data_IF_674887385535
#
_entry.id   IF_674887385535
#
_cell.length_a   1.000
_cell.length_b   1.000
_cell.length_c   1.000
_cell.angle_alpha   90.00
_cell.angle_beta   90.00
_cell.angle_gamma   90.00
#
_symmetry.space_group_name_H-M   'P 1'
#
loop_
_entity.id
_entity.type
_entity.pdbx_description
1 polymer ?
#
# COMPACT_ATOMS: atom_id res chain seq x y z
N UNK A 1 -20.72 7.22 -3.58
CA UNK A 1 -19.85 6.13 -2.87
C UNK A 1 -20.53 5.01 -2.15
N UNK A 2 -21.66 3.91 -2.31
CA UNK A 2 -21.93 3.36 -1.34
C UNK A 2 -21.73 2.05 -0.85
N UNK A 3 -21.60 1.92 0.60
CA UNK A 3 -21.05 0.66 1.05
C UNK A 3 -21.89 -0.12 1.43
N UNK A 4 -21.88 -1.78 1.69
CA UNK A 4 -22.73 -2.16 2.14
C UNK A 4 -22.33 -3.52 3.04
N UNK A 5 -22.80 -3.89 4.01
CA UNK A 5 -21.90 -4.79 4.58
C UNK A 5 -23.11 -6.58 3.60
N UNK A 6 -22.53 -7.37 4.17
CA UNK A 6 -23.32 -8.94 3.70
C UNK A 6 -24.78 -9.04 4.28
N UNK A 7 -25.83 -8.37 5.06
CA UNK A 7 -26.56 -8.09 5.48
C UNK A 7 -27.37 -7.21 4.62
N UNK A 8 -26.42 -5.93 3.71
CA UNK A 8 -27.41 -4.94 2.88
C UNK A 8 -27.17 -3.61 3.75
N UNK A 9 -26.79 -3.66 4.80
CA UNK A 9 -27.14 -2.64 5.51
C UNK A 9 -25.50 -1.51 5.16
N UNK A 10 -26.01 -0.19 5.37
CA UNK A 10 -25.10 0.52 4.94
C UNK A 10 -23.88 1.11 5.98
N UNK A 11 -22.42 0.57 5.57
CA UNK A 11 -21.95 1.29 6.36
C UNK A 11 -21.06 2.43 6.33
N UNK A 12 -20.55 3.62 6.65
CA UNK A 12 -20.16 4.64 6.69
C UNK A 12 -18.22 5.08 6.28
N UNK A 13 -18.09 3.62 7.57
CA UNK A 13 -16.33 4.14 7.78
C UNK A 13 -16.04 2.18 8.41
N UNK A 14 -15.69 1.69 6.82
CA UNK A 14 -15.44 0.34 6.55
C UNK A 14 -13.85 0.19 7.05
N UNK A 15 -13.18 -0.59 8.06
CA UNK A 15 -12.22 -0.78 8.49
C UNK A 15 -11.37 -1.99 7.75
N UNK A 16 -10.58 -1.26 6.30
CA UNK A 16 -9.77 -1.93 5.18
C UNK A 16 -8.74 -2.92 6.14
N UNK A 17 -8.32 -2.58 7.19
CA UNK A 17 -7.26 -3.62 8.11
C UNK A 17 -8.50 -4.82 8.95
N UNK A 18 -9.60 -4.71 8.93
CA UNK A 18 -9.68 -5.60 10.03
C UNK A 18 -11.30 -6.35 8.57
N UNK A 19 -11.08 -5.88 6.91
CA UNK A 19 -11.92 -6.45 6.16
C UNK A 19 -11.67 -5.87 4.61
N UNK A 20 -12.09 -6.51 3.69
CA UNK A 20 -11.93 -6.03 2.10
C UNK A 20 -13.37 -5.65 1.83
N UNK A 21 -12.53 -5.19 0.65
CA UNK A 21 -14.13 -4.45 -0.13
C UNK A 21 -13.63 -4.70 -1.56
N UNK A 22 -15.03 -5.86 -2.22
CA UNK A 22 -15.58 -6.03 -3.04
C UNK A 22 -16.65 -4.83 -4.10
N UNK A 23 -15.84 -4.92 -5.02
CA UNK A 23 -16.98 -3.88 -6.20
C UNK A 23 -18.08 -5.07 -6.51
N UNK A 24 -19.29 -4.71 -6.27
CA UNK A 24 -20.58 -5.24 -6.57
C UNK A 24 -21.50 -4.63 -7.41
N UNK A 25 -22.74 -4.82 -8.10
CA UNK A 25 -23.82 -4.29 -9.07
C UNK A 25 -24.81 -5.07 -8.55
N UNK A 26 -26.20 -4.31 -8.28
CA UNK A 26 -27.23 -5.27 -8.22
C UNK A 26 -28.45 -4.21 -9.18
N UNK A 27 -29.23 -5.40 -9.40
CA UNK A 27 -30.62 -4.23 -10.49
C UNK A 27 -31.05 -3.42 -10.14
N UNK A 28 -31.24 -2.48 -10.44
CA UNK A 28 -32.33 -1.48 -9.68
C UNK A 28 -33.57 -1.48 -10.73
N UNK A 29 -34.98 -0.84 -10.36
CA UNK A 29 -35.61 -0.27 -11.10
C UNK A 29 -35.95 1.41 -10.58
N UNK A 30 -35.34 2.20 -11.65
CA UNK A 30 -36.40 3.70 -10.92
C UNK A 30 -37.56 3.56 -11.73
N UNK A 31 -38.15 4.25 -11.17
CA UNK A 31 -39.91 4.71 -11.16
C UNK A 31 -39.77 6.11 -11.08
N UNK A 32 -40.90 7.10 -12.14
CA UNK A 32 -41.18 8.19 -12.09
C UNK A 32 -42.47 8.52 -11.27
N UNK A 33 -42.56 9.23 -9.93
CA UNK A 33 -43.99 9.60 -9.48
C UNK A 33 -44.13 10.78 -9.65
N UNK A 34 -45.53 11.07 -9.97
CA UNK A 34 -46.03 12.39 -10.16
C UNK A 34 -46.76 12.70 -9.52
N UNK A 35 -45.82 13.85 -8.47
CA UNK A 35 -46.33 14.81 -7.71
C UNK A 35 -47.43 15.31 -7.92
N UNK A 36 -47.14 16.23 -9.33
CA UNK A 36 -48.40 16.89 -9.64
C UNK A 36 -48.17 16.90 -11.12
N UNK A 37 -49.83 16.06 -11.23
CA UNK A 37 -50.39 16.15 -12.40
C UNK A 37 -50.55 17.20 -13.76
N UNK A 38 -50.18 17.44 -14.90
CA UNK A 38 -49.92 18.13 -16.03
C UNK A 38 -51.37 18.62 -15.92
N UNK A 39 -51.69 20.17 -16.30
CA UNK A 39 -52.73 21.00 -16.25
C UNK A 39 -52.89 21.80 -17.67
N UNK A 40 -53.58 21.33 -18.22
CA UNK A 40 -53.40 22.59 -19.70
C UNK A 40 -54.86 22.47 -20.35
N UNK A 41 -54.89 23.65 -20.64
CA UNK A 41 -55.95 24.12 -21.58
C UNK A 41 -55.87 24.20 -23.26
N UNK A 42 -56.88 24.21 -23.76
CA UNK A 42 -57.31 24.25 -25.26
C UNK A 42 -57.19 25.87 -25.46
N UNK A 43 -56.69 27.01 -25.77
CA UNK A 43 -56.81 28.28 -26.78
C UNK A 43 -56.95 28.20 -28.07
N UNK A 44 -58.03 29.23 -28.41
CA UNK A 44 -58.16 29.47 -29.88
C UNK A 44 -57.54 30.12 -30.64
N UNK A 45 -56.75 29.96 -31.55
CA UNK A 45 -55.69 30.81 -32.08
C UNK A 45 -55.91 31.65 -33.21
N UNK A 46 -56.94 30.80 -34.01
CA UNK A 46 -57.57 31.20 -34.98
C UNK A 46 -59.02 30.30 -35.58
N UNK A 47 -60.28 30.57 -36.06
CA UNK A 47 -61.57 30.49 -36.60
C UNK A 47 -61.37 30.92 -37.59
N UNK A 48 -61.66 30.29 -38.66
CA UNK A 48 -62.58 30.53 -40.12
C UNK A 48 -63.94 30.20 -40.21
N UNK A 49 -64.56 31.31 -40.41
CA UNK A 49 -65.96 30.92 -40.73
C UNK A 49 -66.29 30.48 -41.88
N UNK A 50 -65.80 30.49 -43.11
CA UNK A 50 -65.83 29.76 -44.33
C UNK A 50 -65.87 28.60 -44.55
N UNK A 51 -64.69 27.98 -43.87
CA UNK A 51 -64.57 26.24 -43.50
C UNK A 51 -64.83 25.89 -42.63
N UNK A 52 -65.73 26.55 -41.18
CA UNK A 52 -65.74 25.57 -40.15
C UNK A 52 -64.83 24.74 -39.47
N UNK A 53 -63.36 25.49 -39.97
CA UNK A 53 -61.79 25.23 -38.85
C UNK A 53 -62.06 25.98 -37.88
N UNK A 54 -61.43 25.33 -36.67
CA UNK A 54 -60.73 25.68 -35.61
C UNK A 54 -59.19 25.58 -35.17
N UNK A 55 -57.93 26.25 -35.61
CA UNK A 55 -56.63 25.85 -34.57
C UNK A 55 -57.08 25.85 -33.58
N UNK A 56 -56.67 25.20 -32.30
CA UNK A 56 -56.14 25.24 -31.65
C UNK A 56 -55.35 25.25 -30.77
N UNK A 57 -54.56 25.83 -29.98
CA UNK A 57 -52.97 25.06 -29.56
C UNK A 57 -53.69 25.14 -27.49
N UNK A 58 -52.67 23.77 -27.58
CA UNK A 58 -53.28 23.32 -25.69
C UNK A 58 -51.62 23.80 -25.28
N UNK A 59 -52.33 24.72 -24.03
CA UNK A 59 -51.57 25.64 -23.01
C UNK A 59 -51.17 25.02 -22.35
N UNK A 60 -49.97 24.69 -21.62
CA UNK A 60 -49.89 24.11 -20.22
C UNK A 60 -50.05 25.18 -19.28
N UNK A 61 -50.79 25.02 -18.44
CA UNK A 61 -50.82 26.00 -17.03
C UNK A 61 -50.61 25.78 -15.96
N UNK A 62 -50.15 24.28 -15.83
CA UNK A 62 -49.39 23.79 -14.57
C UNK A 62 -48.27 22.63 -15.22
N UNK A 63 -47.25 22.53 -15.38
CA UNK A 63 -45.74 21.61 -15.75
C UNK A 63 -45.96 20.81 -14.53
N UNK A 64 -46.14 19.13 -15.08
CA UNK A 64 -45.96 18.19 -13.94
C UNK A 64 -45.01 18.06 -13.60
N UNK A 65 -44.80 17.82 -12.36
CA UNK A 65 -43.83 17.86 -11.02
C UNK A 65 -44.03 16.41 -10.69
N UNK A 66 -42.66 15.74 -10.75
CA UNK A 66 -42.29 14.47 -9.47
C UNK A 66 -40.86 14.11 -9.65
N UNK A 67 -40.41 13.07 -9.11
CA UNK A 67 -39.27 13.22 -8.74
C UNK A 67 -39.18 11.13 -9.09
N UNK A 68 -37.78 10.87 -9.09
CA UNK A 68 -37.27 9.60 -9.42
C UNK A 68 -37.35 8.74 -7.77
N UNK A 69 -38.00 7.42 -7.66
CA UNK A 69 -37.84 6.70 -6.86
C UNK A 69 -37.47 5.53 -7.22
N UNK A 70 -36.00 5.17 -6.74
CA UNK A 70 -35.14 3.63 -6.87
C UNK A 70 -35.83 3.06 -6.42
N UNK A 71 -35.71 1.26 -6.80
CA UNK A 71 -36.23 0.34 -5.92
C UNK A 71 -35.71 -0.96 -6.06
N UNK A 72 -35.47 -2.23 -5.57
CA UNK A 72 -35.20 -3.07 -5.64
C UNK A 72 -35.40 -4.34 -6.67
N UNK A 73 -34.63 -5.16 -7.06
CA UNK A 73 -36.06 -6.30 -7.01
C UNK A 73 -37.29 -6.59 -6.53
N UNK A 74 -36.70 -6.68 -5.77
CA UNK A 74 -37.49 -7.19 -4.30
C UNK A 74 -38.65 -5.63 -4.48
N UNK A 75 -39.02 -4.96 -4.70
CA UNK A 75 -39.97 -3.21 -4.12
C UNK A 75 -38.96 -2.57 -3.09
N UNK A 76 -37.95 -2.99 -2.39
CA UNK A 76 -37.50 -2.47 -1.45
C UNK A 76 -37.11 -0.81 -1.99
N UNK A 77 -37.22 0.42 -1.03
CA UNK A 77 -37.09 1.74 -1.91
C UNK A 77 -35.64 1.85 -1.27
N UNK A 78 -35.30 2.61 -2.22
CA UNK A 78 -33.41 2.27 -1.82
C UNK A 78 -32.56 4.07 -2.42
N UNK A 79 -31.51 4.58 -1.41
CA UNK A 79 -31.30 5.57 -2.04
C UNK A 79 -30.10 4.92 -3.55
N UNK A 80 -30.49 5.67 -4.68
CA UNK A 80 -29.42 5.82 -5.92
C UNK A 80 -28.65 6.75 -5.66
N UNK A 81 -26.95 6.33 -5.98
CA UNK A 81 -25.76 7.00 -5.50
C UNK A 81 -25.19 7.15 -7.09
N UNK A 82 -26.16 6.70 -8.11
CA UNK A 82 -26.05 7.08 -9.46
C UNK A 82 -26.65 8.90 -10.36
N UNK A 83 -26.51 8.76 -11.32
CA UNK A 83 -27.72 10.37 -11.69
C UNK A 83 -28.21 9.28 -12.93
N UNK A 84 -29.64 9.89 -12.42
CA UNK A 84 -30.87 9.04 -13.47
C UNK A 84 -30.91 10.15 -14.53
N UNK A 85 -30.69 10.27 -16.09
CA UNK A 85 -30.76 10.74 -17.26
C UNK A 85 -32.10 11.81 -16.76
N UNK A 86 -32.68 12.54 -16.88
CA UNK A 86 -34.01 13.58 -17.31
C UNK A 86 -35.37 13.69 -17.97
N UNK A 87 -34.22 12.60 -19.60
CA UNK A 87 -34.75 12.33 -20.89
C UNK A 87 -35.25 10.86 -20.63
N UNK A 88 -35.28 10.06 -19.34
CA UNK A 88 -36.07 8.59 -19.43
C UNK A 88 -37.71 9.23 -19.16
N UNK A 89 -38.54 8.04 -19.72
CA UNK A 89 -39.69 8.13 -20.04
C UNK A 89 -40.08 7.66 -18.41
N UNK A 90 -41.04 8.69 -18.26
CA UNK A 90 -41.56 8.80 -17.18
C UNK A 90 -42.66 8.09 -16.85
N UNK A 91 -43.54 7.39 -17.77
CA UNK A 91 -44.41 6.42 -17.76
C UNK A 91 -43.90 4.69 -17.43
N UNK A 92 -42.64 4.72 -17.73
CA UNK A 92 -41.91 3.47 -17.63
C UNK A 92 -41.24 2.98 -16.40
N UNK A 93 -40.82 1.87 -16.28
CA UNK A 93 -40.37 1.38 -15.01
C UNK A 93 -38.97 1.22 -16.08
N UNK A 94 -37.67 2.11 -15.45
CA UNK A 94 -36.64 1.85 -16.25
C UNK A 94 -35.29 0.97 -15.33
N UNK A 95 -34.81 -0.20 -15.62
CA UNK A 95 -34.29 -1.22 -15.04
C UNK A 95 -32.50 -0.24 -15.49
N UNK A 96 -31.58 -0.49 -14.30
CA UNK A 96 -30.29 -0.57 -14.07
C UNK A 96 -29.72 -0.95 -13.20
N UNK A 97 -28.85 -0.47 -12.98
CA UNK A 97 -27.59 -1.61 -12.22
C UNK A 97 -26.97 -0.10 -11.32
N UNK A 98 -27.37 -0.76 -9.74
CA UNK A 98 -26.49 0.47 -8.81
C UNK A 98 -25.09 -0.39 -8.55
N UNK A 99 -24.01 0.10 -8.60
CA UNK A 99 -22.84 0.00 -7.94
C UNK A 99 -22.22 0.10 -6.52
N UNK A 100 -21.98 -0.82 -5.96
CA UNK A 100 -21.29 -0.79 -4.53
C UNK A 100 -20.41 -1.34 -3.95
N UNK A 101 -19.68 -1.10 -2.98
CA UNK A 101 -18.64 -1.77 -2.19
C UNK A 101 -19.55 -2.60 -1.49
N UNK A 102 -19.28 -4.00 -1.58
CA UNK A 102 -19.15 -5.11 -0.34
C UNK A 102 -18.26 -5.35 0.77
N UNK A 103 -18.12 -4.73 1.96
CA UNK A 103 -17.72 -5.19 3.19
C UNK A 103 -17.86 -6.16 3.63
N UNK A 104 -16.77 -7.20 3.66
CA UNK A 104 -16.60 -8.65 4.48
C UNK A 104 -15.36 -8.36 5.35
N UNK A 105 -15.86 -8.48 6.50
CA UNK A 105 -14.91 -8.61 7.73
C UNK A 105 -14.05 -9.94 7.24
N UNK A 106 -12.73 -9.91 7.65
CA UNK A 106 -11.35 -10.86 7.45
C UNK A 106 -12.06 -11.94 8.70
N UNK A 107 -11.76 -13.24 8.95
CA UNK A 107 -11.95 -13.96 9.83
C UNK A 107 -10.70 -14.11 10.50
N UNK A 108 -10.64 -14.11 12.08
CA UNK A 108 -9.84 -13.97 12.92
C UNK A 108 -8.50 -14.90 12.12
N UNK A 109 -8.72 -16.32 11.85
CA UNK A 109 -7.46 -17.06 10.75
C UNK A 109 -6.78 -16.25 9.97
N UNK A 110 -7.60 -15.42 8.91
CA UNK A 110 -7.46 -14.68 8.02
C UNK A 110 -6.01 -13.21 8.42
N UNK A 111 -6.82 -13.15 9.69
CA UNK A 111 -6.33 -12.07 10.50
C UNK A 111 -4.91 -12.41 10.85
N UNK A 112 -4.41 -13.44 11.38
CA UNK A 112 -3.74 -14.25 12.12
C UNK A 112 -2.55 -14.70 10.99
N UNK A 113 -3.12 -15.00 9.85
CA UNK A 113 -2.15 -15.49 8.93
C UNK A 113 -1.56 -14.21 8.34
N UNK A 114 -1.95 -12.87 8.16
CA UNK A 114 -1.43 -11.72 7.36
C UNK A 114 -0.37 -11.62 8.41
N UNK A 115 -0.90 -11.32 9.65
CA UNK A 115 -0.04 -11.18 11.39
C UNK A 115 1.45 -12.30 10.89
N UNK A 116 1.24 -13.44 10.25
CA UNK A 116 2.22 -14.29 10.10
C UNK A 116 3.15 -13.61 9.63
N UNK A 117 2.60 -14.09 8.28
CA UNK A 117 3.38 -13.28 6.90
C UNK A 117 4.34 -12.08 7.24
N UNK A 118 3.01 -10.78 7.77
CA UNK A 118 4.52 -9.75 8.37
C UNK A 118 5.27 -9.99 9.29
N UNK A 119 5.30 -10.61 10.29
CA UNK A 119 6.00 -10.59 10.81
C UNK A 119 7.37 -11.62 10.49
N UNK A 120 6.88 -12.90 9.49
CA UNK A 120 7.74 -13.50 8.44
C UNK A 120 8.83 -12.17 7.79
N UNK A 121 8.09 -11.31 6.55
CA UNK A 121 8.80 -10.47 5.81
C UNK A 121 9.54 -9.72 6.82
N UNK A 122 9.00 -9.03 7.42
CA UNK A 122 9.71 -8.23 8.75
C UNK A 122 11.09 -8.78 9.39
N UNK A 123 11.29 -10.29 9.71
CA UNK A 123 12.35 -10.98 9.85
C UNK A 123 12.83 -11.06 8.93
N UNK A 124 12.88 -11.32 7.71
CA UNK A 124 13.78 -11.66 6.01
C UNK A 124 13.96 -10.17 6.22
N UNK A 125 12.95 -9.28 6.05
CA UNK A 125 13.82 -7.59 6.13
C UNK A 125 14.93 -7.55 6.51
N UNK A 126 15.11 -7.90 8.31
CA UNK A 126 15.85 -7.85 9.37
C UNK A 126 16.97 -8.65 9.14
N UNK A 127 17.47 -9.66 8.60
CA UNK A 127 18.35 -10.86 8.30
C UNK A 127 18.84 -10.37 7.12
N UNK A 128 18.19 -9.56 6.09
CA UNK A 128 18.60 -8.79 5.07
C UNK A 128 19.57 -7.67 5.24
N UNK A 129 18.86 -6.90 6.33
CA UNK A 129 19.53 -5.97 6.76
C UNK A 129 20.66 -5.89 7.40
N UNK A 130 20.66 -7.05 8.25
CA UNK A 130 22.15 -7.72 8.83
C UNK A 130 23.13 -7.69 7.89
N UNK A 131 22.88 -8.94 7.11
CA UNK A 131 23.81 -9.36 5.95
C UNK A 131 23.98 -8.08 5.55
N UNK A 132 23.13 -7.23 4.70
CA UNK A 132 23.64 -5.84 4.26
C UNK A 132 25.29 -4.79 5.21
N UNK A 133 24.30 -5.16 6.63
CA UNK A 133 25.48 -4.45 7.31
C UNK A 133 26.70 -4.90 7.41
N UNK A 134 26.86 -6.05 6.93
CA UNK A 134 28.53 -7.11 7.64
C UNK A 134 29.09 -7.13 6.57
N UNK A 135 28.36 -7.56 5.30
CA UNK A 135 29.13 -6.85 4.24
C UNK A 135 29.36 -5.42 3.73
N UNK A 136 28.52 -4.49 4.02
CA UNK A 136 29.14 -3.61 4.19
C UNK A 136 30.26 -2.91 5.05
N UNK A 137 29.99 -3.44 5.87
CA UNK A 137 31.40 -2.92 6.67
C UNK A 137 32.64 -4.07 6.62
N UNK A 138 32.55 -5.26 5.52
CA UNK A 138 33.80 -5.76 5.57
C UNK A 138 35.07 -5.29 4.53
N UNK A 139 35.11 -4.41 3.89
CA UNK A 139 35.87 -3.39 3.33
C UNK A 139 36.81 -3.21 4.37
N UNK A 140 36.22 -1.94 5.16
CA UNK A 140 36.66 -1.69 6.77
C UNK A 140 37.65 -2.55 7.39
N UNK A 141 36.55 -3.96 7.91
CA UNK A 141 37.41 -5.04 8.52
C UNK A 141 38.50 -5.38 7.88
N UNK A 142 38.59 -5.54 6.58
CA UNK A 142 39.82 -6.42 6.18
C UNK A 142 40.69 -5.16 6.12
N UNK A 143 40.51 -4.09 5.54
CA UNK A 143 41.75 -2.85 5.79
C UNK A 143 42.28 -2.62 7.41
N UNK A 144 41.50 -2.75 8.50
CA UNK A 144 41.76 -3.13 9.60
C UNK A 144 42.44 -3.56 9.88
N UNK A 145 42.31 -5.06 9.68
CA UNK A 145 43.35 -6.46 9.73
C UNK A 145 44.72 -6.56 8.93
N UNK A 146 44.82 -6.20 7.67
CA UNK A 146 45.87 -5.81 7.08
C UNK A 146 46.75 -4.69 7.63
N UNK A 147 45.70 -3.95 8.14
CA UNK A 147 47.34 -2.40 8.77
C UNK A 147 47.29 -3.18 9.97
N UNK A 148 47.03 -4.34 10.81
CA UNK A 148 46.98 -4.84 12.00
C UNK A 148 48.19 -5.89 11.19
N UNK A 149 48.20 -6.37 10.17
CA UNK A 149 49.49 -7.23 10.22
C UNK A 149 50.42 -6.43 9.70
N UNK A 150 50.45 -5.59 9.19
CA UNK A 150 51.50 -4.50 8.73
C UNK A 150 52.53 -4.36 10.28
N UNK A 151 51.82 -4.21 11.00
CA UNK A 151 52.19 -3.80 12.37
C UNK A 151 52.48 -4.85 13.22
N UNK A 152 52.36 -6.13 12.96
CA UNK A 152 53.08 -7.16 13.75
C UNK A 152 54.21 -7.75 12.45
N UNK A 153 54.07 -7.67 11.01
CA UNK A 153 55.42 -7.57 10.61
C UNK A 153 56.50 -6.86 11.04
N UNK A 154 56.07 -5.73 11.26
CA UNK A 154 57.02 -4.24 11.53
C UNK A 154 57.90 -5.03 13.11
N UNK A 155 56.80 -5.49 14.24
CA UNK A 155 57.19 -5.84 15.38
C UNK A 155 58.22 -7.05 15.33
N UNK A 156 57.80 -7.62 14.06
CA UNK A 156 58.75 -9.31 13.80
C UNK A 156 59.86 -8.91 13.48
N UNK A 157 60.05 -8.08 12.51
CA UNK A 157 61.29 -7.57 11.98
C UNK A 157 62.24 -6.95 12.94
N UNK A 158 61.84 -6.15 13.52
CA UNK A 158 62.61 -5.34 14.97
C UNK A 158 63.14 -6.40 15.87
N UNK A 159 61.94 -7.35 16.22
CA UNK A 159 62.53 -8.88 17.08
C UNK A 159 63.46 -9.16 16.24
N UNK A 160 63.57 -9.68 15.43
CA UNK A 160 64.73 -10.37 14.76
C UNK A 160 65.97 -9.47 14.33
N UNK A 161 65.80 -8.45 14.30
CA UNK A 161 67.35 -7.30 14.00
C UNK A 161 67.63 -7.13 15.44
N UNK A 162 67.17 -7.33 16.68
CA UNK A 162 67.25 -7.40 18.16
C UNK A 162 67.99 -8.99 18.37
N UNK A 163 67.43 -9.89 17.69
CA UNK A 163 67.66 -10.85 18.62
C UNK A 163 69.37 -11.00 17.54
N UNK A 164 69.35 -10.81 16.30
CA UNK A 164 70.49 -10.82 15.51
C UNK A 164 72.06 -10.00 16.27
N UNK A 165 71.89 -8.94 17.08
CA UNK A 165 72.36 -7.98 17.81
C UNK A 165 72.57 -8.39 18.89
N UNK A 166 71.83 -9.46 19.70
CA UNK A 166 71.99 -9.96 20.96
C UNK A 166 73.30 -10.89 20.34
N UNK A 167 72.50 -12.01 19.72
CA UNK A 167 73.63 -12.92 19.41
C UNK A 167 74.95 -12.80 19.24
N UNK A 168 75.28 -11.42 18.06
CA UNK A 168 76.58 -10.92 18.50
C UNK A 168 77.45 -10.39 19.30
N UNK A 169 76.41 -9.69 20.49
CA UNK A 169 77.44 -9.49 21.49
C UNK A 169 77.92 -10.63 22.43
N UNK A 170 77.02 -11.71 22.32
CA UNK A 170 77.28 -13.15 22.93
C UNK A 170 78.77 -13.60 22.38
N UNK A 171 78.35 -13.36 21.12
CA UNK A 171 79.56 -14.31 20.44
C UNK A 171 80.83 -13.47 21.04
N UNK A 172 81.11 -11.85 20.60
CA UNK A 172 82.04 -10.96 21.38
C UNK A 172 82.57 -11.33 22.70
N UNK A 173 81.26 -11.72 23.90
CA UNK A 173 81.55 -12.25 25.17
C UNK A 173 82.23 -13.14 25.14
N UNK A 174 82.17 -14.26 24.62
CA UNK A 174 82.45 -15.52 24.50
C UNK A 174 83.87 -15.67 24.07
N UNK A 175 84.45 -14.79 22.98
CA UNK A 175 85.67 -14.42 23.01
C UNK A 175 86.47 -13.31 23.67
N UNK A 176 85.96 -12.84 24.76
CA UNK A 176 86.41 -12.15 25.71
C UNK A 176 86.48 -12.97 26.75
N UNK A 177 85.70 -13.87 27.06
CA UNK A 177 85.88 -14.61 28.00
C UNK A 177 87.08 -15.75 27.87
N UNK A 178 87.18 -16.64 26.57
CA UNK A 178 87.94 -17.24 26.17
C UNK A 178 89.41 -16.55 26.11
N UNK A 179 89.89 -15.39 26.19
CA UNK A 179 90.90 -14.59 25.94
C UNK A 179 91.29 -14.18 27.44
N UNK A 180 90.49 -14.14 28.40
CA UNK A 180 90.92 -14.37 30.10
C UNK A 180 90.95 -15.53 30.25
N UNK A 181 90.87 -16.55 30.15
CA UNK A 181 90.85 -17.75 30.45
C UNK A 181 91.99 -17.69 30.21
N UNK A 182 92.49 -17.92 28.76
CA UNK A 182 93.74 -18.26 27.97
C UNK A 182 95.22 -17.06 28.93
N UNK A 183 94.70 -15.99 29.42
CA UNK A 183 95.48 -15.00 29.99
C UNK A 183 95.85 -15.54 31.50
N UNK A 184 94.78 -16.13 31.86
CA UNK A 184 94.40 -16.83 33.26
C UNK A 184 95.64 -17.92 33.49
N UNK A 185 95.39 -18.86 32.59
CA UNK A 185 95.95 -20.13 32.57
C UNK A 185 97.06 -20.49 31.88
N UNK A 186 97.47 -19.47 30.80
CA UNK A 186 98.80 -19.57 30.23
C UNK A 186 100.07 -18.73 31.11
N UNK A 187 99.79 -17.90 32.16
CA UNK A 187 100.58 -17.41 32.52
C UNK A 187 101.66 -18.45 33.88
N UNK A 188 102.46 -19.21 33.26
CA UNK A 188 103.28 -19.70 34.08
C UNK A 188 104.94 -19.20 33.42
#
# INVERSE_FOLDING_TARGET
MLVLDESGATVADPDLKSGRLEERQRPVVHRYVVDVEEQSHEEVIAEYPETGGKDVEIVVDVEEQGHWETRLEDGELIEFDGVIPGDMPHELEVTDAQSYMLYTPYTDEELAEMARLEAERKRMEAEAAEREAFLSSAPARVEAAEAAQADTDDALCAVYEASLALQATVEDQDAAICALYEMTLGGE
#
